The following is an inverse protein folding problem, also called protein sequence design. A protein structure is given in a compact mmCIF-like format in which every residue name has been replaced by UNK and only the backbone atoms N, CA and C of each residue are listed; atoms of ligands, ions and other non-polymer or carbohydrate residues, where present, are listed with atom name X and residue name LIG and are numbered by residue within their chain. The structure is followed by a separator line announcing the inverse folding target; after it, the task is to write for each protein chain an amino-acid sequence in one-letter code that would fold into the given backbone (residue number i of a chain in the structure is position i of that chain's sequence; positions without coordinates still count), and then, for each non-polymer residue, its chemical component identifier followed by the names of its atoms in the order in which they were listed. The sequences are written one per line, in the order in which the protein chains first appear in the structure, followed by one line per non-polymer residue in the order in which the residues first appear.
data_IF_195040569657
#
_entry.id   IF_195040569657
#
_cell.length_a   1.000
_cell.length_b   1.000
_cell.length_c   1.000
_cell.angle_alpha   90.00
_cell.angle_beta   90.00
_cell.angle_gamma   90.00
#
_symmetry.space_group_name_H-M   'P 1'
#
loop_
_entity.id
_entity.type
_entity.pdbx_description
1 polymer ?
#
# COMPACT_ATOMS: atom_id res chain seq x y z
N UNK A 1 -6.62 8.38 33.06
CA UNK A 1 -5.19 8.46 34.03
C UNK A 1 -4.63 9.69 34.24
N UNK A 2 -4.60 9.58 35.50
CA UNK A 2 -3.61 11.09 35.76
C UNK A 2 -2.39 11.51 35.37
N UNK A 3 -2.31 12.64 34.97
CA UNK A 3 -1.23 12.68 33.96
C UNK A 3 -0.06 13.51 34.54
N UNK A 4 1.29 12.13 34.28
CA UNK A 4 2.31 12.23 35.19
C UNK A 4 2.88 13.47 34.96
N UNK A 5 2.79 13.99 33.67
CA UNK A 5 3.47 15.40 33.49
C UNK A 5 3.10 16.82 34.64
N UNK A 6 1.52 16.88 34.58
CA UNK A 6 1.31 18.19 35.17
C UNK A 6 1.79 17.28 36.88
N UNK A 7 1.60 16.24 37.57
CA UNK A 7 1.92 16.34 38.44
C UNK A 7 3.88 16.58 39.02
N UNK A 8 4.19 16.34 37.91
CA UNK A 8 5.72 16.04 37.72
C UNK A 8 6.15 18.00 37.94
N UNK A 9 4.78 18.96 37.13
CA UNK A 9 5.47 19.94 36.89
C UNK A 9 5.52 20.74 38.15
N UNK A 10 4.02 20.32 38.84
CA UNK A 10 3.84 20.92 40.40
C UNK A 10 4.67 20.61 41.31
N UNK A 11 5.13 19.00 41.23
CA UNK A 11 6.58 19.08 42.33
C UNK A 11 7.84 20.30 41.87
N UNK A 12 8.41 20.02 40.43
CA UNK A 12 9.38 21.16 40.47
C UNK A 12 8.95 22.42 40.54
N UNK A 13 7.63 23.03 40.63
CA UNK A 13 7.33 24.28 41.19
C UNK A 13 7.29 24.07 42.29
N UNK A 14 7.28 23.62 43.24
CA UNK A 14 7.12 23.34 44.76
C UNK A 14 9.04 23.38 45.16
N UNK A 15 9.92 22.70 44.44
CA UNK A 15 11.26 22.38 44.92
C UNK A 15 11.60 23.95 44.35
N UNK A 16 11.68 24.57 43.33
CA UNK A 16 12.00 25.35 42.90
C UNK A 16 11.89 27.04 43.16
N UNK A 17 11.06 27.44 45.06
CA UNK A 17 10.19 28.32 44.94
C UNK A 17 11.83 29.73 45.04
N UNK A 18 12.89 29.75 45.13
CA UNK A 18 14.13 30.87 45.31
C UNK A 18 14.51 30.90 43.77
N UNK A 19 13.90 30.28 43.02
CA UNK A 19 14.59 30.36 41.26
C UNK A 19 16.19 30.19 41.03
N UNK A 20 16.95 30.12 42.04
CA UNK A 20 18.30 30.15 42.32
C UNK A 20 18.84 30.09 41.11
N UNK A 21 18.63 28.48 40.83
CA UNK A 21 19.17 27.92 39.49
C UNK A 21 18.03 27.77 38.23
N UNK A 22 17.31 29.17 37.89
CA UNK A 22 16.53 29.25 37.05
C UNK A 22 16.99 28.10 35.79
N UNK A 23 17.76 29.26 35.19
CA UNK A 23 18.66 28.75 33.41
C UNK A 23 18.97 26.66 33.09
N UNK A 24 19.79 26.79 34.64
CA UNK A 24 20.80 25.56 34.39
C UNK A 24 19.70 24.27 34.64
N UNK A 25 19.16 24.43 35.80
CA UNK A 25 18.13 23.77 36.42
C UNK A 25 16.63 23.35 36.48
N UNK A 26 16.03 24.79 36.65
CA UNK A 26 14.73 24.35 36.50
C UNK A 26 14.10 24.28 35.01
N UNK A 27 14.90 25.66 33.99
CA UNK A 27 14.67 25.46 32.66
C UNK A 27 14.40 24.02 31.97
N UNK A 28 15.45 23.63 32.14
CA UNK A 28 15.71 22.20 31.08
C UNK A 28 14.72 21.15 31.49
N UNK A 29 14.19 21.17 33.23
CA UNK A 29 13.60 20.06 33.53
C UNK A 29 11.83 20.17 32.99
N UNK A 30 11.62 21.54 33.25
CA UNK A 30 10.18 22.19 32.50
C UNK A 30 10.39 21.87 31.39
N UNK A 31 11.53 21.62 30.25
CA UNK A 31 11.34 21.61 29.03
C UNK A 31 10.98 20.10 28.74
N UNK A 32 11.88 19.30 29.71
CA UNK A 32 11.55 17.96 29.50
C UNK A 32 9.93 17.43 29.75
N UNK A 33 9.24 18.19 31.11
CA UNK A 33 8.09 17.78 31.27
C UNK A 33 7.04 18.10 30.17
N UNK A 34 7.24 19.39 29.07
CA UNK A 34 6.69 19.77 28.43
C UNK A 34 6.43 18.60 27.01
N UNK A 35 7.68 17.90 26.68
CA UNK A 35 7.98 16.94 25.85
C UNK A 35 6.87 15.71 26.57
N UNK A 36 7.00 15.47 27.89
CA UNK A 36 6.24 14.46 28.32
C UNK A 36 4.97 14.53 28.72
N UNK A 37 4.17 15.74 28.57
CA UNK A 37 2.93 16.67 28.34
C UNK A 37 2.85 16.00 26.69
N UNK A 38 3.24 16.56 25.97
CA UNK A 38 2.90 16.13 24.25
C UNK A 38 2.97 15.10 24.27
N UNK A 39 3.92 14.22 24.63
CA UNK A 39 3.80 12.52 24.46
C UNK A 39 2.40 12.22 25.08
N UNK A 40 2.03 12.47 26.28
CA UNK A 40 0.50 12.02 26.71
C UNK A 40 -0.67 12.49 25.85
N UNK A 41 -0.70 14.07 25.36
CA UNK A 41 -1.47 14.40 24.30
C UNK A 41 -1.70 13.13 23.77
N UNK A 42 -0.61 12.49 23.01
CA UNK A 42 -1.05 11.83 22.12
C UNK A 42 -2.22 10.54 22.55
N UNK A 43 -2.17 10.13 24.00
CA UNK A 43 -3.27 9.28 24.20
C UNK A 43 -2.35 7.80 23.90
N UNK A 44 -1.48 7.62 23.87
CA UNK A 44 -0.58 6.91 23.30
C UNK A 44 0.61 5.89 24.08
N UNK A 45 0.31 4.89 24.45
CA UNK A 45 1.46 3.88 25.11
C UNK A 45 2.63 4.10 24.92
N UNK A 46 4.08 3.59 25.49
CA UNK A 46 4.85 2.86 24.60
C UNK A 46 5.14 1.73 24.55
N UNK A 47 3.72 0.55 24.71
CA UNK A 47 3.95 -0.57 24.30
C UNK A 47 3.07 -0.33 22.97
N UNK A 48 1.72 0.41 23.08
CA UNK A 48 0.92 0.49 21.96
C UNK A 48 2.10 0.74 20.59
N UNK A 49 2.88 1.67 20.87
CA UNK A 49 3.91 2.30 20.16
C UNK A 49 4.98 1.04 19.59
N UNK A 50 5.71 0.28 20.28
CA UNK A 50 6.41 -0.62 19.84
C UNK A 50 5.61 -1.97 19.14
N UNK A 51 3.99 -2.08 19.74
CA UNK A 51 3.39 -2.90 18.74
C UNK A 51 2.94 -2.30 17.67
N UNK A 52 2.44 -0.95 17.10
CA UNK A 52 2.28 -0.59 15.78
C UNK A 52 4.01 -0.49 15.11
N UNK A 53 5.01 -0.16 15.46
CA UNK A 53 5.87 -0.61 15.20
C UNK A 53 5.80 -1.99 14.48
N UNK A 54 5.83 -2.93 14.96
CA UNK A 54 5.87 -4.01 15.00
C UNK A 54 4.83 -4.50 13.93
N UNK A 55 3.26 -4.27 13.71
CA UNK A 55 2.43 -4.23 12.86
C UNK A 55 2.87 -3.16 11.63
N UNK A 56 3.64 -2.21 11.47
CA UNK A 56 4.11 -1.89 10.05
C UNK A 56 4.88 -2.16 10.04
N UNK A 57 6.04 -3.00 10.52
CA UNK A 57 7.21 -3.68 10.22
C UNK A 57 6.85 -5.00 9.11
N UNK A 58 5.69 -5.72 9.93
CA UNK A 58 4.71 -6.71 9.59
C UNK A 58 4.56 -6.72 7.78
N UNK A 59 3.50 -5.59 8.20
CA UNK A 59 2.35 -4.67 6.30
C UNK A 59 3.69 -4.64 5.74
N UNK A 60 5.01 -4.18 6.30
CA UNK A 60 6.03 -3.44 4.92
C UNK A 60 6.64 -5.13 4.39
N UNK A 61 6.76 -5.89 5.66
CA UNK A 61 7.86 -7.16 4.35
C UNK A 61 5.98 -7.95 3.45
N UNK A 62 5.07 -7.77 4.09
CA UNK A 62 3.68 -8.18 3.50
C UNK A 62 3.70 -7.44 1.64
N UNK A 63 3.50 -6.00 2.25
CA UNK A 63 3.41 -4.79 1.18
C UNK A 63 4.78 -5.12 -0.20
N UNK A 64 5.71 -5.98 0.43
CA UNK A 64 7.31 -6.23 -0.61
C UNK A 64 6.99 -7.31 -1.19
N UNK A 65 5.90 -8.25 -1.03
CA UNK A 65 5.78 -9.77 -1.83
C UNK A 65 4.38 -9.39 -2.85
N UNK A 66 4.03 -8.59 -2.44
CA UNK A 66 2.12 -7.59 -2.92
C UNK A 66 2.47 -7.60 -4.36
N UNK A 67 1.65 -7.76 -5.40
CA UNK A 67 1.95 -7.77 -6.84
C UNK A 67 0.97 -6.47 -7.45
N UNK A 68 1.02 -5.25 -7.62
CA UNK A 68 -0.13 -4.92 -8.01
C UNK A 68 -0.53 -5.25 -9.52
N UNK A 69 -1.80 -5.36 -9.49
CA UNK A 69 -3.19 -5.69 -10.59
C UNK A 69 -3.42 -4.47 -11.28
N UNK A 70 -3.37 -4.83 -12.63
CA UNK A 70 -4.05 -3.40 -13.49
C UNK A 70 -5.09 -3.84 -13.96
N UNK A 71 -5.87 -4.35 -12.92
CA UNK A 71 -7.51 -4.11 -12.95
C UNK A 71 -8.00 -5.03 -11.78
N UNK A 72 -9.11 -4.91 -11.41
CA UNK A 72 -9.64 -5.01 -10.52
C UNK A 72 -10.85 -6.65 -11.01
N UNK A 73 -11.13 -7.14 -9.59
CA UNK A 73 -11.69 -8.51 -10.04
C UNK A 73 -13.36 -8.10 -10.62
N UNK A 74 -13.76 -8.93 -11.24
CA UNK A 74 -14.79 -8.48 -12.22
C UNK A 74 -14.88 -7.52 -13.36
N UNK A 75 -13.68 -6.74 -13.27
CA UNK A 75 -13.46 -5.78 -14.45
C UNK A 75 -13.83 -6.36 -15.89
N UNK A 76 -14.11 -6.03 -17.11
CA UNK A 76 -14.33 -6.14 -17.79
C UNK A 76 -12.85 -6.03 -18.51
N UNK A 77 -12.19 -7.07 -19.54
CA UNK A 77 -11.24 -6.85 -20.09
C UNK A 77 -11.74 -7.60 -21.64
N UNK A 78 -10.55 -7.04 -22.55
CA UNK A 78 -10.47 -7.24 -24.28
C UNK A 78 -9.17 -7.72 -24.41
N UNK A 79 -9.27 -9.47 -24.75
CA UNK A 79 -8.26 -10.37 -25.29
C UNK A 79 -8.21 -10.15 -27.08
N UNK A 80 -7.23 -10.52 -27.47
CA UNK A 80 -6.52 -10.77 -28.28
C UNK A 80 -6.50 -12.32 -28.68
N UNK A 81 -7.29 -13.29 -28.96
CA UNK A 81 -7.16 -14.46 -29.40
C UNK A 81 -7.13 -14.34 -30.87
N UNK A 82 -6.18 -15.56 -30.91
CA UNK A 82 -6.25 -16.20 -31.92
C UNK A 82 -7.22 -17.20 -32.19
N UNK A 83 -7.93 -17.68 -33.68
CA UNK A 83 -8.84 -18.20 -33.41
C UNK A 83 -8.86 -19.05 -35.16
N UNK A 84 -8.21 -20.37 -35.65
CA UNK A 84 -7.81 -20.66 -36.67
C UNK A 84 -6.78 -19.42 -37.44
N UNK A 85 -6.87 -18.97 -38.55
CA UNK A 85 -6.42 -17.86 -38.94
C UNK A 85 -6.49 -16.59 -39.16
N UNK A 86 -7.47 -16.44 -38.37
CA UNK A 86 -7.82 -15.42 -37.69
C UNK A 86 -7.87 -14.88 -36.36
N UNK A 87 -7.06 -13.55 -36.03
CA UNK A 87 -7.33 -12.64 -34.72
C UNK A 87 -8.36 -11.91 -34.43
N UNK A 88 -8.82 -12.16 -33.04
CA UNK A 88 -10.08 -11.48 -32.85
C UNK A 88 -10.31 -10.90 -31.56
N UNK A 89 -10.60 -9.62 -31.22
CA UNK A 89 -11.21 -8.74 -29.61
C UNK A 89 -11.85 -9.78 -29.08
N UNK A 90 -12.21 -10.54 -28.04
CA UNK A 90 -12.82 -11.33 -27.15
C UNK A 90 -13.07 -10.33 -25.99
N UNK A 91 -14.00 -9.81 -25.75
CA UNK A 91 -14.62 -9.74 -24.57
C UNK A 91 -14.36 -10.59 -23.22
N UNK A 92 -13.72 -10.26 -22.05
CA UNK A 92 -14.22 -11.13 -20.67
C UNK A 92 -13.92 -10.54 -19.33
N UNK A 93 -14.20 -11.48 -18.56
CA UNK A 93 -13.93 -10.86 -16.73
C UNK A 93 -12.97 -11.01 -16.54
N UNK A 94 -12.13 -10.75 -15.32
CA UNK A 94 -11.22 -10.24 -14.93
C UNK A 94 -11.37 -11.60 -13.64
N UNK A 95 -10.94 -12.82 -13.08
CA UNK A 95 -11.73 -13.29 -12.30
C UNK A 95 -10.69 -14.02 -11.35
N UNK A 96 -9.21 -14.13 -11.89
CA UNK A 96 -8.44 -14.45 -10.68
C UNK A 96 -6.79 -14.28 -11.02
N UNK A 97 -6.11 -14.44 -9.91
CA UNK A 97 -4.50 -14.42 -10.75
C UNK A 97 -3.54 -15.24 -9.28
N UNK A 98 -2.81 -16.35 -10.47
CA UNK A 98 -2.42 -17.71 -9.65
C UNK A 98 -0.86 -17.19 -9.83
N UNK A 99 -0.11 -17.34 -8.62
CA UNK A 99 1.42 -17.90 -8.69
C UNK A 99 1.75 -19.20 -9.32
N UNK A 100 2.16 -19.09 -10.49
CA UNK A 100 2.39 -20.62 -11.27
C UNK A 100 3.83 -20.56 -11.22
N UNK A 101 4.79 -19.85 -10.76
CA UNK A 101 6.27 -20.55 -11.19
C UNK A 101 6.77 -18.64 -10.22
N UNK A 102 8.03 -18.42 -9.77
CA UNK A 102 8.95 -17.18 -8.51
C UNK A 102 8.06 -15.96 -9.35
N UNK A 103 8.35 -16.06 -10.62
CA UNK A 103 8.28 -14.70 -11.42
C UNK A 103 7.02 -14.46 -12.71
N UNK A 104 6.14 -15.84 -12.61
CA UNK A 104 4.79 -16.10 -13.40
C UNK A 104 3.97 -15.83 -12.58
N UNK A 105 2.60 -15.32 -12.87
CA UNK A 105 1.38 -14.75 -12.64
C UNK A 105 0.53 -15.08 -13.98
N UNK A 106 0.06 -16.30 -13.66
CA UNK A 106 -1.59 -16.84 -14.08
C UNK A 106 -2.52 -15.53 -14.16
N UNK A 107 -3.47 -15.59 -15.05
CA UNK A 107 -4.68 -14.63 -14.98
C UNK A 107 -5.67 -15.42 -15.42
N UNK A 108 -6.85 -15.74 -15.16
CA UNK A 108 -7.93 -16.03 -15.28
C UNK A 108 -9.26 -15.49 -15.58
N UNK A 109 -9.94 -15.78 -16.74
CA UNK A 109 -11.11 -14.96 -17.17
C UNK A 109 -12.25 -16.00 -17.40
N UNK A 110 -13.59 -15.28 -16.95
CA UNK A 110 -14.39 -16.32 -17.01
C UNK A 110 -14.64 -16.75 -18.21
N UNK A 111 -14.65 -16.28 -19.28
CA UNK A 111 -15.42 -16.74 -20.79
C UNK A 111 -14.50 -16.90 -22.36
N UNK A 112 -13.12 -16.70 -21.34
CA UNK A 112 -11.83 -17.01 -21.96
C UNK A 112 -10.77 -18.08 -21.61
N UNK A 113 -10.94 -19.12 -22.10
CA UNK A 113 -9.83 -20.59 -22.20
C UNK A 113 -8.49 -20.57 -22.53
N UNK A 114 -7.89 -19.51 -22.69
CA UNK A 114 -6.61 -18.78 -22.78
C UNK A 114 -6.03 -18.76 -21.60
N UNK A 115 -4.36 -19.28 -21.42
CA UNK A 115 -3.64 -18.89 -20.67
C UNK A 115 -3.03 -17.51 -20.73
N UNK A 116 -2.95 -16.64 -20.29
CA UNK A 116 -2.52 -15.29 -20.07
C UNK A 116 -1.91 -14.90 -18.09
N UNK A 117 -0.75 -13.94 -19.09
CA UNK A 117 0.12 -13.82 -17.70
C UNK A 117 -0.17 -12.35 -17.52
N UNK A 118 0.27 -11.69 -15.99
CA UNK A 118 0.29 -10.01 -15.71
C UNK A 118 1.05 -9.39 -17.12
N UNK A 119 2.12 -10.54 -17.96
CA UNK A 119 2.97 -9.27 -18.98
C UNK A 119 2.24 -9.39 -19.90
N UNK A 120 1.03 -9.98 -20.02
CA UNK A 120 0.29 -9.95 -21.20
C UNK A 120 -0.40 -8.37 -21.07
N UNK A 121 -0.83 -7.75 -20.27
CA UNK A 121 -1.76 -6.57 -20.33
C UNK A 121 -0.50 -5.80 -20.80
N UNK A 122 -1.78 -4.84 -21.91
CA UNK A 122 -1.32 -3.51 -22.96
C UNK A 122 -0.55 -4.48 -24.14
N UNK A 123 -0.39 -5.83 -24.19
CA UNK A 123 -0.11 -6.37 -25.04
C UNK A 123 -0.92 -7.39 -25.98
N UNK A 124 -1.27 -8.06 -25.37
CA UNK A 124 -2.64 -9.47 -25.72
C UNK A 124 -4.32 -8.89 -25.20
N UNK A 125 -3.66 -8.68 -23.63
CA UNK A 125 -4.79 -7.85 -23.03
C UNK A 125 -5.11 -6.81 -22.58
N UNK A 126 -6.43 -5.85 -22.32
CA UNK A 126 -6.64 -5.05 -22.42
C UNK A 126 -7.52 -4.20 -21.59
N UNK A 127 -7.52 -3.15 -21.36
CA UNK A 127 -8.97 -2.90 -20.48
C UNK A 127 -9.47 -2.21 -21.47
N UNK A 128 -9.79 -2.02 -22.39
CA UNK A 128 -11.01 -1.21 -23.32
C UNK A 128 -10.83 -1.93 -24.42
N UNK A 129 -12.20 -1.83 -24.75
CA UNK A 129 -12.58 -2.27 -26.49
C UNK A 129 -11.50 -1.90 -27.77
N UNK A 130 -11.27 -0.04 -27.45
CA UNK A 130 -10.59 0.38 -28.48
C UNK A 130 -9.33 0.37 -28.70
N UNK A 131 -8.92 0.19 -27.48
CA UNK A 131 -7.34 -0.02 -27.38
C UNK A 131 -6.70 -1.61 -28.15
N UNK A 132 -7.88 -2.63 -27.61
CA UNK A 132 -7.83 -3.87 -28.29
C UNK A 132 -7.64 -3.83 -30.06
N UNK A 133 -8.35 -3.15 -30.40
CA UNK A 133 -9.10 -3.09 -31.56
C UNK A 133 -8.16 -2.08 -32.50
N UNK A 134 -7.19 -1.46 -32.17
CA UNK A 134 -6.28 -0.30 -32.83
C UNK A 134 -5.11 -1.21 -32.42
N UNK A 135 -5.13 -2.41 -31.32
CA UNK A 135 -3.85 -3.04 -31.53
C UNK A 135 -4.20 -4.07 -32.81
N UNK A 136 -5.28 -4.79 -32.50
CA UNK A 136 -5.18 -5.77 -33.76
C UNK A 136 -5.16 -4.58 -34.92
N UNK A 137 -5.53 -3.85 -35.49
CA UNK A 137 -5.84 -2.83 -36.91
C UNK A 137 -3.70 -3.07 -36.95
N UNK A 138 -3.06 -2.63 -36.23
CA UNK A 138 -2.01 -2.71 -36.51
C UNK A 138 -0.97 -3.41 -36.72
N UNK A 139 -1.40 -4.79 -36.47
CA UNK A 139 -1.32 -6.36 -36.38
C UNK A 139 -1.57 -6.36 -38.02
N UNK A 140 -2.43 -5.89 -38.78
CA UNK A 140 -3.05 -6.22 -39.59
C UNK A 140 -2.71 -5.56 -40.96
N UNK A 141 -2.05 -4.33 -40.34
CA UNK A 141 -1.59 -3.29 -41.39
C UNK A 141 -0.18 -3.23 -41.37
N UNK A 142 0.74 -4.05 -40.61
CA UNK A 142 2.01 -4.32 -40.68
C UNK A 142 2.80 -5.70 -41.52
N UNK A 143 1.13 -6.10 -42.48
CA UNK A 143 2.05 -7.52 -43.21
C UNK A 143 2.33 -7.28 -44.61
N UNK A 144 2.05 -5.76 -44.69
CA UNK A 144 2.97 -5.27 -46.30
C UNK A 144 4.23 -5.18 -46.50
#
# INVERSE_FOLDING_TARGET
MERVSDEALDILNELHTEHLAYQSEYLPLVECVNVCSEYEDTGITPDEINQLKAENAALKARLDKAVELPCKFGDTVYVLMQRNATTEVVKGTFKNVRRYDDDVWWVEFSDIWIDKTLDDFGKTVFLTKAEAQAKLDAMKGGAE
#
